data_IF_335264189066
#
_entry.id   IF_335264189066
#
_cell.length_a   1.000
_cell.length_b   1.000
_cell.length_c   1.000
_cell.angle_alpha   90.00
_cell.angle_beta   90.00
_cell.angle_gamma   90.00
#
_symmetry.space_group_name_H-M   'P 1'
#
loop_
_entity.id
_entity.type
_entity.pdbx_description
1 polymer ?
#
# COMPACT_ATOMS: atom_id res chain seq x y z
N UNK A 1 -22.91 25.43 -10.56
CA UNK A 1 -24.03 25.59 -10.33
C UNK A 1 -24.27 24.70 -11.75
N UNK A 2 -24.28 23.02 -10.63
CA UNK A 2 -24.47 22.15 -11.80
C UNK A 2 -26.24 21.51 -11.89
N UNK A 3 -27.16 22.78 -12.45
CA UNK A 3 -28.45 22.51 -12.85
C UNK A 3 -29.19 22.05 -14.07
N UNK A 4 -28.12 21.37 -14.99
CA UNK A 4 -28.79 21.08 -16.08
C UNK A 4 -28.69 19.76 -16.24
N UNK A 5 -29.67 19.26 -16.39
CA UNK A 5 -30.12 17.64 -16.07
C UNK A 5 -29.30 16.49 -17.23
N UNK A 6 -28.33 17.21 -18.33
CA UNK A 6 -27.49 16.84 -19.31
C UNK A 6 -26.23 16.59 -18.79
N UNK A 7 -25.56 17.07 -17.52
CA UNK A 7 -24.62 17.50 -17.44
C UNK A 7 -25.03 16.71 -15.39
N UNK A 8 -25.33 16.46 -14.97
CA UNK A 8 -25.96 15.39 -13.86
C UNK A 8 -26.03 13.66 -14.84
N UNK A 9 -26.33 14.40 -15.98
CA UNK A 9 -26.26 12.52 -16.54
C UNK A 9 -24.70 11.82 -16.95
N UNK A 10 -23.96 13.13 -17.46
CA UNK A 10 -22.92 12.81 -17.71
C UNK A 10 -21.61 12.73 -16.59
N UNK A 11 -22.02 13.11 -15.50
CA UNK A 11 -21.66 13.18 -14.13
C UNK A 11 -21.79 11.65 -13.91
N UNK A 12 -23.06 11.14 -13.74
CA UNK A 12 -23.44 9.82 -13.22
C UNK A 12 -23.08 8.89 -14.25
N UNK A 13 -22.87 9.25 -15.73
CA UNK A 13 -22.05 8.27 -16.21
C UNK A 13 -20.77 8.23 -16.68
N UNK A 14 -20.07 9.03 -16.10
CA UNK A 14 -18.35 8.69 -15.95
C UNK A 14 -18.21 8.39 -14.33
N UNK A 15 -19.12 8.52 -13.08
CA UNK A 15 -19.04 7.71 -12.21
C UNK A 15 -18.68 6.40 -12.30
N UNK A 16 -20.13 5.97 -13.15
CA UNK A 16 -20.38 4.70 -13.34
C UNK A 16 -19.33 3.97 -14.07
N UNK A 17 -18.45 4.59 -15.47
CA UNK A 17 -17.48 4.43 -15.84
C UNK A 17 -16.32 3.63 -15.29
N UNK A 18 -15.91 4.28 -14.29
CA UNK A 18 -14.57 4.57 -13.34
C UNK A 18 -15.15 3.57 -12.45
N UNK A 19 -16.26 3.53 -11.91
CA UNK A 19 -16.59 2.09 -10.56
C UNK A 19 -16.78 1.22 -11.30
N UNK A 20 -17.12 0.49 -12.92
CA UNK A 20 -17.21 -0.52 -13.78
C UNK A 20 -15.33 -0.30 -13.82
N UNK A 21 -14.60 0.24 -14.41
CA UNK A 21 -13.32 0.09 -14.42
C UNK A 21 -12.67 -0.28 -13.68
N UNK A 22 -12.70 0.26 -12.43
CA UNK A 22 -12.05 -0.04 -10.87
C UNK A 22 -12.77 -1.58 -10.52
N UNK A 23 -14.07 -2.04 -11.00
CA UNK A 23 -14.25 -3.10 -10.53
C UNK A 23 -13.61 -4.62 -11.31
N UNK A 24 -13.68 -4.08 -12.62
CA UNK A 24 -13.10 -4.56 -13.82
C UNK A 24 -11.86 -4.92 -13.07
N UNK A 25 -11.10 -3.75 -13.32
CA UNK A 25 -9.32 -4.17 -12.47
C UNK A 25 -9.17 -5.06 -11.41
N UNK A 26 -10.12 -4.56 -10.23
CA UNK A 26 -10.04 -5.60 -8.46
C UNK A 26 -10.20 -7.35 -9.28
N UNK A 27 -11.44 -7.37 -9.86
CA UNK A 27 -11.73 -8.36 -10.17
C UNK A 27 -10.88 -9.29 -10.87
N UNK A 28 -10.24 -8.44 -11.97
CA UNK A 28 -8.94 -8.93 -12.84
C UNK A 28 -8.09 -9.46 -11.74
N UNK A 29 -7.52 -8.63 -10.74
CA UNK A 29 -6.28 -9.16 -9.80
C UNK A 29 -6.63 -10.03 -9.06
N UNK A 30 -7.87 -10.08 -8.25
CA UNK A 30 -8.35 -11.50 -7.38
C UNK A 30 -8.23 -12.33 -8.80
N UNK A 31 -8.49 -12.75 -9.46
CA UNK A 31 -8.73 -13.82 -10.69
C UNK A 31 -7.11 -13.92 -11.12
N UNK A 32 -6.27 -13.36 -10.60
CA UNK A 32 -4.66 -13.67 -11.07
C UNK A 32 -4.21 -14.02 -9.39
N UNK A 33 -4.74 -13.94 -8.28
CA UNK A 33 -4.25 -14.56 -7.03
C UNK A 33 -4.43 -15.77 -6.74
N UNK A 34 -5.35 -16.85 -7.58
CA UNK A 34 -5.84 -18.18 -7.11
C UNK A 34 -4.76 -18.43 -7.31
N UNK A 35 -3.68 -18.43 -7.45
CA UNK A 35 -2.28 -19.42 -7.60
C UNK A 35 -1.56 -19.18 -5.95
N UNK A 36 -2.07 -18.53 -5.08
CA UNK A 36 -1.04 -19.34 -3.78
C UNK A 36 -1.00 -20.64 -3.80
N UNK A 37 0.27 -20.68 -4.19
CA UNK A 37 1.25 -22.01 -3.56
C UNK A 37 0.11 -23.92 -3.47
N UNK A 38 0.38 -24.04 -4.71
CA UNK A 38 0.07 -25.77 -4.77
C UNK A 38 1.53 -26.20 -5.35
N UNK A 39 2.47 -26.28 -4.23
CA UNK A 39 3.89 -26.87 -4.96
C UNK A 39 5.30 -26.14 -4.20
N UNK A 40 5.90 -26.94 -3.74
CA UNK A 40 7.19 -27.10 -3.23
C UNK A 40 7.97 -26.53 -2.48
N UNK A 41 8.13 -28.04 -1.33
CA UNK A 41 9.01 -27.71 -0.41
C UNK A 41 9.07 -27.01 1.20
N UNK A 42 9.04 -28.17 2.36
CA UNK A 42 9.37 -27.10 3.55
C UNK A 42 11.06 -27.46 4.05
N UNK A 43 11.67 -27.11 2.64
CA UNK A 43 13.36 -26.84 3.17
C UNK A 43 14.20 -26.19 2.70
N UNK A 44 13.52 -24.49 2.84
CA UNK A 44 14.77 -24.00 1.90
C UNK A 44 14.54 -22.56 2.76
N UNK A 45 15.88 -22.23 3.40
CA UNK A 45 16.13 -21.41 4.34
C UNK A 45 15.87 -20.32 4.14
N UNK A 46 15.03 -19.66 5.79
CA UNK A 46 14.53 -18.34 5.77
C UNK A 46 15.52 -16.95 5.55
N UNK A 47 14.92 -16.13 5.04
CA UNK A 47 15.59 -14.92 4.71
C UNK A 47 14.72 -14.05 4.77
N UNK A 48 14.41 -13.21 5.63
CA UNK A 48 12.90 -12.48 5.91
C UNK A 48 13.56 -11.22 5.59
N UNK A 49 14.20 -10.55 4.47
CA UNK A 49 13.77 -9.54 4.30
C UNK A 49 13.11 -8.68 2.77
N UNK A 50 12.42 -9.54 2.34
CA UNK A 50 11.31 -9.29 0.61
C UNK A 50 10.11 -9.19 1.74
N UNK A 51 10.24 -8.29 2.63
CA UNK A 51 9.00 -8.23 3.03
C UNK A 51 8.01 -6.57 2.49
N UNK A 52 6.61 -7.10 1.95
CA UNK A 52 5.38 -6.30 1.28
C UNK A 52 5.16 -6.07 2.64
N UNK A 53 4.65 -4.38 2.62
CA UNK A 53 3.40 -3.86 3.87
C UNK A 53 2.00 -3.68 2.46
N UNK A 54 1.34 -4.39 2.69
CA UNK A 54 0.05 -3.88 2.13
C UNK A 54 -0.57 -2.98 2.88
N UNK A 55 -1.40 -1.83 2.27
CA UNK A 55 -1.82 -0.09 2.88
C UNK A 55 -3.19 -1.17 3.21
N UNK A 56 -3.52 -0.71 4.22
CA UNK A 56 -4.98 -0.90 5.12
C UNK A 56 -6.01 0.07 4.44
N UNK A 57 -6.13 0.98 3.92
CA UNK A 57 -6.79 2.56 3.04
C UNK A 57 -6.91 1.74 2.00
N UNK A 58 -6.09 0.94 1.03
CA UNK A 58 -5.80 1.30 -0.46
C UNK A 58 -5.69 -0.38 -0.75
N UNK A 59 -5.53 -1.04 -0.09
CA UNK A 59 -4.75 -2.38 -0.61
C UNK A 59 -3.68 -2.00 -1.31
N UNK A 60 -2.99 -1.42 -1.31
CA UNK A 60 -1.52 -1.00 -2.28
C UNK A 60 -0.42 -1.94 -1.68
N UNK A 61 0.46 -2.34 -2.20
CA UNK A 61 1.22 -3.57 -2.00
C UNK A 61 2.88 -2.48 -1.86
N UNK A 62 3.16 -2.39 -0.75
CA UNK A 62 4.70 -1.18 -0.74
C UNK A 62 5.66 -1.87 -0.12
N UNK A 63 6.59 -1.97 -0.42
CA UNK A 63 7.87 -2.20 -0.07
C UNK A 63 7.83 -1.93 1.25
N UNK A 64 8.83 -2.51 2.67
CA UNK A 64 8.71 -2.58 3.66
C UNK A 64 9.59 -1.10 3.94
N UNK A 65 9.10 -0.44 5.13
CA UNK A 65 10.15 0.59 5.69
C UNK A 65 9.97 2.44 4.86
N UNK A 66 8.41 2.10 4.02
CA UNK A 66 7.72 3.38 3.68
C UNK A 66 7.05 3.60 4.65
N UNK A 67 6.92 4.98 5.01
CA UNK A 67 5.88 5.82 6.02
C UNK A 67 4.42 6.17 5.85
N UNK A 68 4.38 6.22 4.69
CA UNK A 68 3.57 6.32 3.80
C UNK A 68 3.02 5.40 2.35
N UNK A 69 1.70 5.01 2.56
CA UNK A 69 1.76 4.41 0.49
C UNK A 69 1.76 5.01 -0.43
N UNK A 70 2.58 4.54 -1.06
CA UNK A 70 2.79 5.03 -2.20
C UNK A 70 1.39 5.40 -3.33
N UNK A 71 0.64 4.50 -3.20
CA UNK A 71 -0.27 4.97 -4.26
C UNK A 71 -1.67 5.55 -3.65
N UNK A 72 -2.42 5.97 -2.31
CA UNK A 72 -3.37 6.46 -1.51
C UNK A 72 -2.59 7.77 -0.67
N UNK A 73 -1.31 7.60 -0.55
CA UNK A 73 -0.56 8.44 0.91
C UNK A 73 -1.04 8.26 2.44
N UNK A 74 -1.93 6.96 2.49
CA UNK A 74 -2.19 6.95 4.27
C UNK A 74 -1.03 6.14 4.99
N UNK A 75 -1.48 6.30 5.91
CA UNK A 75 0.19 6.10 6.69
C UNK A 75 -0.16 4.51 7.07
N UNK A 76 1.62 3.84 6.90
CA UNK A 76 1.50 2.26 6.58
C UNK A 76 1.92 1.82 8.11
N UNK A 77 1.53 0.85 8.54
CA UNK A 77 1.99 0.40 9.64
C UNK A 77 3.27 -0.52 9.65
N UNK A 78 4.52 0.60 10.64
CA UNK A 78 5.80 -0.47 10.64
C UNK A 78 6.52 1.12 9.98
N UNK A 79 6.46 2.02 9.91
CA UNK A 79 7.10 2.95 9.61
C UNK A 79 7.97 3.50 11.58
N UNK A 80 8.68 2.70 10.93
CA UNK A 80 10.34 3.36 12.35
C UNK A 80 10.04 4.82 12.51
N UNK A 81 9.32 5.18 13.84
CA UNK A 81 9.52 6.81 13.89
C UNK A 81 11.34 6.34 14.85
N UNK A 82 12.65 7.10 13.69
CA UNK A 82 13.60 7.34 14.74
C UNK A 82 13.36 7.83 15.59
N UNK A 83 13.04 7.08 16.68
CA UNK A 83 13.46 8.21 17.99
C UNK A 83 14.66 8.38 18.35
N UNK A 84 15.31 9.79 17.89
CA UNK A 84 16.35 9.93 18.07
C UNK A 84 16.55 9.95 19.94
N UNK A 85 17.17 8.97 20.40
CA UNK A 85 17.98 9.28 21.76
C UNK A 85 18.80 10.78 22.17
N UNK A 86 17.99 11.67 22.61
CA UNK A 86 18.82 13.22 22.60
C UNK A 86 19.24 12.86 24.06
N UNK A 87 19.79 12.00 24.54
CA UNK A 87 20.45 11.98 26.16
C UNK A 87 22.10 11.62 25.60
N UNK A 88 22.92 11.65 25.31
CA UNK A 88 24.40 11.19 25.51
C UNK A 88 25.19 12.79 25.19
N UNK A 89 25.42 13.77 26.16
CA UNK A 89 26.30 14.82 26.11
C UNK A 89 27.51 14.71 25.76
N UNK A 90 28.29 14.96 24.74
CA UNK A 90 29.56 14.69 24.32
C UNK A 90 30.84 13.90 25.46
N UNK A 91 30.60 12.18 25.03
CA UNK A 91 31.97 11.64 24.80
C UNK A 91 33.09 12.21 25.27
N UNK A 92 33.94 12.22 26.56
CA UNK A 92 35.05 12.25 26.78
C UNK A 92 36.34 11.57 25.80
N UNK A 93 36.97 12.77 24.93
CA UNK A 93 38.27 12.00 24.63
C UNK A 93 38.78 12.25 25.31
N UNK A 94 39.84 11.83 25.90
CA UNK A 94 41.33 11.99 26.17
C UNK A 94 42.20 11.02 24.98
N UNK A 95 42.96 11.78 24.07
CA UNK A 95 44.34 11.13 24.05
C UNK A 95 45.50 12.89 24.42
#
# INVERSE_FOLDING_TARGET
>A
MVTSPWMLATTVGLIAVHGVLAYYVYRLQTRLSPDRFEGTDPDELVQPDEGVAVCPECGAANELGYRFCRSCVGPLPGAVTFQRDSSNPLGRFTQ
#
